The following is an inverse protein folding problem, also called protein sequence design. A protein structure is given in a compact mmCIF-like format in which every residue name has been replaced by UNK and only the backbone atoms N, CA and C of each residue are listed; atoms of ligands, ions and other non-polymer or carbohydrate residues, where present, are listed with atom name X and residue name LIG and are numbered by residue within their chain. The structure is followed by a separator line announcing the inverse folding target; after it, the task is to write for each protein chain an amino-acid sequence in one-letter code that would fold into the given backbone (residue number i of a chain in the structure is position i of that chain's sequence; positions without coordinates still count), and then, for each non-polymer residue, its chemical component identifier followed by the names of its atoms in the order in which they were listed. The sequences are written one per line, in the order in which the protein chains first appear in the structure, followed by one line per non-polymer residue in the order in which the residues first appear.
data_IF_218780337148
#
_entry.id   IF_218780337148
#
_cell.length_a   1.000
_cell.length_b   1.000
_cell.length_c   1.000
_cell.angle_alpha   90.00
_cell.angle_beta   90.00
_cell.angle_gamma   90.00
#
_symmetry.space_group_name_H-M   'P 1'
#
loop_
_entity.id
_entity.type
_entity.pdbx_description
1 polymer ?
#
# COMPACT_ATOMS: atom_id res chain seq x y z
N UNK A 1 10.56 -1.79 17.52
CA UNK A 1 10.61 -2.82 17.07
C UNK A 1 9.77 -4.01 17.44
N UNK A 2 10.82 -4.49 18.66
CA UNK A 2 10.24 -5.56 19.41
C UNK A 2 8.95 -5.70 20.37
N UNK A 3 8.73 -4.60 20.87
CA UNK A 3 7.52 -4.22 21.49
C UNK A 3 5.90 -4.05 20.44
N UNK A 4 6.33 -3.64 19.16
CA UNK A 4 5.39 -3.86 17.83
C UNK A 4 5.20 -5.15 17.92
N UNK A 5 6.11 -6.33 17.35
CA UNK A 5 6.37 -7.22 17.20
C UNK A 5 5.07 -8.28 18.43
N UNK A 6 5.52 -7.97 19.75
CA UNK A 6 4.71 -8.60 20.56
C UNK A 6 3.40 -8.00 20.57
N UNK A 7 3.06 -7.11 20.71
CA UNK A 7 1.59 -6.21 20.27
C UNK A 7 0.86 -7.42 19.23
N UNK A 8 1.26 -7.33 18.27
CA UNK A 8 1.22 -8.15 17.47
C UNK A 8 0.41 -9.56 17.54
N UNK A 9 1.15 -10.33 18.14
CA UNK A 9 1.24 -11.53 18.37
C UNK A 9 0.55 -11.75 19.04
N UNK A 10 0.04 -10.70 20.62
CA UNK A 10 -0.76 -10.99 21.53
C UNK A 10 -2.07 -10.66 20.49
N UNK A 11 -2.17 -9.42 20.06
CA UNK A 11 -3.72 -9.18 19.13
C UNK A 11 -4.01 -10.39 18.50
N UNK A 12 -3.15 -10.88 17.72
CA UNK A 12 -3.89 -12.06 16.82
C UNK A 12 -3.67 -13.64 17.13
N UNK A 13 -3.04 -13.59 18.45
CA UNK A 13 -2.87 -14.96 19.44
C UNK A 13 -1.88 -16.09 18.42
N UNK A 14 -0.75 -15.73 17.95
CA UNK A 14 0.09 -15.81 17.54
C UNK A 14 1.82 -16.10 18.31
N UNK A 15 1.90 -17.30 18.20
CA UNK A 15 3.19 -17.82 18.58
C UNK A 15 4.35 -16.73 18.47
N UNK A 16 4.32 -16.70 17.08
CA UNK A 16 5.67 -16.21 16.26
C UNK A 16 5.18 -15.22 14.74
N UNK A 17 6.33 -15.13 14.50
CA UNK A 17 6.47 -14.60 13.37
C UNK A 17 7.38 -15.32 12.76
N UNK A 18 6.88 -16.01 11.13
CA UNK A 18 7.68 -16.78 10.17
C UNK A 18 7.67 -16.08 9.04
N UNK A 19 8.50 -14.69 8.98
CA UNK A 19 8.37 -14.27 7.30
C UNK A 19 8.73 -15.22 6.33
N UNK A 20 7.65 -14.99 4.74
CA UNK A 20 8.04 -15.78 4.02
C UNK A 20 7.92 -14.90 2.79
N UNK A 21 7.06 -13.43 3.13
CA UNK A 21 6.73 -13.00 1.88
C UNK A 21 6.41 -11.29 2.46
N UNK A 22 7.02 -10.39 1.67
CA UNK A 22 6.82 -9.05 2.00
C UNK A 22 5.49 -8.68 0.68
N UNK A 23 4.30 -7.72 0.93
CA UNK A 23 3.41 -7.40 0.12
C UNK A 23 3.67 -5.59 0.45
N UNK A 24 4.12 -5.28 -0.84
CA UNK A 24 4.49 -3.73 -1.11
C UNK A 24 3.62 -2.88 -1.39
N UNK A 25 2.55 -1.91 -1.16
CA UNK A 25 1.86 -0.93 -1.84
C UNK A 25 2.80 -0.44 -3.26
N UNK A 26 2.46 0.47 -4.24
CA UNK A 26 3.45 0.71 -5.30
C UNK A 26 3.36 2.47 -4.85
N UNK A 27 2.32 2.86 -5.14
CA UNK A 27 2.42 4.60 -5.25
C UNK A 27 2.60 5.32 -3.69
N UNK A 28 3.88 6.11 -3.64
CA UNK A 28 3.85 6.35 -2.30
C UNK A 28 5.17 5.33 -1.52
N UNK A 29 5.20 4.29 -2.31
CA UNK A 29 6.19 3.02 -1.71
C UNK A 29 7.42 2.70 -2.42
N UNK A 30 7.00 2.41 -3.78
CA UNK A 30 7.92 2.25 -5.11
C UNK A 30 8.09 3.03 -5.41
N UNK A 31 7.18 3.90 -5.46
CA UNK A 31 7.54 5.34 -6.65
C UNK A 31 6.93 7.06 -6.01
N UNK A 32 7.70 7.56 -6.05
CA UNK A 32 7.41 8.62 -5.97
C UNK A 32 6.21 9.60 -6.38
N UNK A 33 4.84 9.14 -6.44
CA UNK A 33 4.05 9.33 -7.66
C UNK A 33 2.67 9.80 -6.98
N UNK A 34 2.44 9.79 -5.16
CA UNK A 34 1.00 10.26 -5.00
C UNK A 34 0.97 12.04 -5.52
N UNK A 35 2.07 12.75 -5.34
CA UNK A 35 1.89 14.05 -5.76
C UNK A 35 1.32 14.70 -7.01
N UNK A 36 1.49 13.46 -8.04
CA UNK A 36 0.89 13.26 -9.51
C UNK A 36 -0.63 12.94 -9.10
N UNK A 37 -0.62 11.94 -8.70
CA UNK A 37 -2.04 11.40 -7.96
C UNK A 37 -2.89 12.37 -7.57
N UNK A 38 -2.48 12.95 -6.66
CA UNK A 38 -2.96 14.14 -5.75
C UNK A 38 -3.89 15.20 -6.41
N UNK A 39 -2.66 15.53 -7.67
CA UNK A 39 -2.62 16.71 -8.54
C UNK A 39 -3.58 16.44 -9.63
N UNK A 40 -3.52 15.31 -10.26
CA UNK A 40 -4.26 14.77 -11.48
C UNK A 40 -6.19 14.45 -11.03
N UNK A 41 -6.28 13.82 -9.64
CA UNK A 41 -7.15 13.78 -8.95
C UNK A 41 -7.83 15.38 -8.59
N UNK A 42 -7.53 16.08 -8.07
CA UNK A 42 -7.94 17.42 -7.65
C UNK A 42 -8.29 18.40 -8.74
N UNK A 43 -7.58 18.22 -9.78
CA UNK A 43 -7.59 19.13 -11.11
C UNK A 43 -9.25 18.77 -11.95
N UNK A 44 -8.95 17.38 -11.95
CA UNK A 44 -10.30 16.52 -12.56
C UNK A 44 -11.80 16.44 -11.59
N UNK A 45 -11.12 16.50 -10.46
CA UNK A 45 -12.49 16.91 -9.67
C UNK A 45 -13.39 18.00 -9.69
N UNK A 46 -12.04 19.29 -9.83
CA UNK A 46 -12.56 20.82 -10.01
C UNK A 46 -12.93 21.18 -11.65
N UNK A 47 -12.48 20.47 -12.90
CA UNK A 47 -13.49 20.05 -14.13
C UNK A 47 -14.98 20.26 -14.00
N UNK A 48 -15.12 18.87 -13.03
CA UNK A 48 -15.93 18.29 -13.06
C UNK A 48 -16.83 18.67 -11.92
N UNK A 49 -16.00 19.83 -11.17
CA UNK A 49 -17.24 20.71 -10.00
C UNK A 49 -17.49 19.68 -8.66
N UNK A 50 -16.81 19.02 -8.80
CA UNK A 50 -17.03 17.67 -7.53
C UNK A 50 -15.85 18.28 -6.42
N UNK A 51 -17.14 18.50 -5.27
CA UNK A 51 -16.55 18.87 -4.02
C UNK A 51 -15.33 18.08 -3.31
N UNK A 52 -13.76 18.53 -3.53
CA UNK A 52 -13.01 17.97 -2.33
C UNK A 52 -12.01 18.92 -2.45
N UNK A 53 -11.21 18.61 -1.46
CA UNK A 53 -9.09 18.97 -1.21
C UNK A 53 -8.19 18.07 -1.88
N UNK A 54 -7.28 18.90 -2.04
CA UNK A 54 -6.16 18.21 -2.33
C UNK A 54 -5.89 17.21 -1.59
N UNK A 55 -5.90 17.63 0.25
CA UNK A 55 -5.34 16.46 1.19
C UNK A 55 -6.39 15.24 1.38
N UNK A 56 -8.03 15.42 0.27
CA UNK A 56 -8.65 14.23 0.30
C UNK A 56 -7.73 13.15 -0.09
N UNK A 57 -7.02 13.72 -1.50
CA UNK A 57 -6.60 12.24 -2.16
C UNK A 57 -5.50 11.69 -1.63
N UNK A 58 -4.72 12.05 -0.75
CA UNK A 58 -3.77 11.34 0.02
C UNK A 58 -4.31 10.37 0.94
N UNK A 59 -5.63 10.51 2.27
CA UNK A 59 -6.28 9.72 2.68
C UNK A 59 -7.44 8.81 1.79
N UNK A 60 -7.33 9.30 0.48
CA UNK A 60 -7.98 8.16 -0.21
C UNK A 60 -7.39 7.24 -0.98
N UNK A 61 -6.22 7.56 -0.91
CA UNK A 61 -4.97 6.70 -1.33
C UNK A 61 -4.91 5.47 -1.47
N UNK A 62 -5.00 4.17 -2.09
CA UNK A 62 -5.27 2.93 -2.29
C UNK A 62 -6.50 2.12 -2.82
N UNK A 63 -7.35 3.12 -2.68
CA UNK A 63 -9.04 3.13 -3.37
C UNK A 63 -8.83 2.58 -4.70
N UNK A 64 -9.71 2.07 -5.38
CA UNK A 64 -10.19 1.71 -7.04
C UNK A 64 -10.28 3.03 -6.94
N UNK A 65 -10.35 3.45 -8.50
CA UNK A 65 -10.62 5.13 -9.39
C UNK A 65 -12.52 5.11 -9.20
N UNK A 66 -13.16 3.88 -9.37
CA UNK A 66 -14.71 3.97 -9.46
C UNK A 66 -15.03 3.87 -7.40
N UNK A 67 -14.30 3.88 -6.75
CA UNK A 67 -14.45 3.89 -5.20
C UNK A 67 -14.12 5.34 -5.12
N UNK A 68 -13.16 5.85 -5.76
CA UNK A 68 -12.80 7.79 -5.16
C UNK A 68 -14.02 8.31 -5.96
N UNK A 69 -14.20 7.76 -7.31
CA UNK A 69 -15.09 8.81 -7.98
C UNK A 69 -16.49 8.33 -7.11
N UNK A 70 -17.10 7.10 -6.77
CA UNK A 70 -18.10 7.05 -6.16
C UNK A 70 -18.25 8.13 -4.44
N UNK A 71 -17.32 8.34 -4.13
CA UNK A 71 -16.82 8.66 -2.94
C UNK A 71 -17.01 10.47 -3.07
N UNK A 72 -16.54 11.35 -4.15
CA UNK A 72 -17.19 12.44 -4.89
C UNK A 72 -17.92 13.15 -5.13
N UNK A 73 -18.78 12.12 -5.74
CA UNK A 73 -20.51 12.21 -6.22
C UNK A 73 -21.44 12.19 -4.86
N UNK A 74 -21.20 10.95 -4.06
CA UNK A 74 -21.84 11.09 -2.86
C UNK A 74 -21.60 12.46 -2.09
N UNK A 75 -20.53 13.03 -2.30
CA UNK A 75 -20.26 14.20 -1.03
C UNK A 75 -20.96 15.71 -1.64
N UNK A 76 -20.89 15.35 -3.35
CA UNK A 76 -21.54 16.43 -4.08
C UNK A 76 -23.02 16.30 -4.25
N UNK A 77 -23.18 15.67 -5.03
CA UNK A 77 -24.84 15.43 -5.58
C UNK A 77 -25.31 14.46 -4.73
N UNK A 78 -25.38 13.77 -3.39
CA UNK A 78 -25.53 12.38 -2.78
C UNK A 78 -26.25 11.18 -3.58
N UNK A 79 -25.33 11.11 -4.70
CA UNK A 79 -25.67 9.59 -5.36
C UNK A 79 -24.44 9.29 -5.44
N UNK A 80 -24.77 7.89 -6.26
CA UNK A 80 -23.43 7.51 -6.68
C UNK A 80 -23.21 7.75 -8.53
N UNK A 81 -21.82 7.85 -9.22
CA UNK A 81 -21.84 8.10 -10.29
C UNK A 81 -22.28 6.79 -11.52
N UNK A 82 -22.50 7.61 -12.07
CA UNK A 82 -23.09 6.40 -13.73
C UNK A 82 -21.68 5.49 -14.06
N UNK A 83 -21.84 4.31 -14.88
CA UNK A 83 -20.67 4.23 -15.63
C UNK A 83 -20.31 4.30 -16.22
N UNK A 84 -21.03 5.99 -16.91
CA UNK A 84 -20.18 6.77 -18.21
C UNK A 84 -18.90 8.08 -17.23
N UNK A 85 -20.12 8.59 -16.31
CA UNK A 85 -19.60 9.04 -15.13
C UNK A 85 -18.19 8.73 -14.96
N UNK A 86 -18.26 7.41 -14.53
CA UNK A 86 -16.57 6.86 -13.83
C UNK A 86 -15.99 6.62 -14.91
N UNK A 87 -16.04 6.51 -16.15
CA UNK A 87 -15.32 6.11 -17.14
C UNK A 87 -13.97 7.27 -17.78
N UNK A 88 -15.37 8.29 -17.95
CA UNK A 88 -15.00 9.39 -18.74
C UNK A 88 -13.84 10.13 -17.11
N UNK A 89 -14.44 10.17 -15.85
CA UNK A 89 -13.15 10.91 -14.80
C UNK A 89 -12.00 10.64 -14.75
N UNK A 90 -12.20 9.03 -14.78
CA UNK A 90 -10.88 8.14 -14.55
C UNK A 90 -10.16 8.11 -15.78
N UNK A 91 -10.90 8.20 -17.23
CA UNK A 91 -9.89 8.54 -18.27
C UNK A 91 -8.96 9.90 -18.02
N UNK A 92 -9.81 10.86 -17.63
CA UNK A 92 -9.21 12.01 -18.06
C UNK A 92 -8.31 12.42 -16.94
N UNK A 93 -8.92 12.12 -15.48
CA UNK A 93 -7.60 11.69 -14.46
C UNK A 93 -6.04 11.32 -15.18
N UNK A 94 -6.65 9.62 -15.68
CA UNK A 94 -5.23 8.83 -16.20
C UNK A 94 -4.28 9.76 -17.12
N UNK A 95 -5.00 10.78 -18.05
CA UNK A 95 -4.59 11.41 -18.93
C UNK A 95 -3.44 12.41 -18.19
N UNK A 96 -3.93 13.39 -17.12
CA UNK A 96 -3.46 14.32 -16.02
C UNK A 96 -2.21 13.92 -15.57
N UNK A 97 -2.40 12.28 -15.52
CA UNK A 97 -1.70 11.92 -14.09
C UNK A 97 0.00 11.52 -15.31
N UNK A 98 -0.29 11.26 -16.59
CA UNK A 98 0.66 10.77 -17.62
C UNK A 98 1.11 11.97 -17.66
N UNK A 99 0.86 13.10 -17.68
CA UNK A 99 1.44 14.27 -18.23
C UNK A 99 2.07 14.89 -17.00
N UNK A 100 2.01 14.63 -15.77
CA UNK A 100 2.98 15.07 -14.47
C UNK A 100 3.80 14.18 -14.44
N UNK A 101 3.29 12.79 -13.89
CA UNK A 101 4.10 11.75 -13.13
C UNK A 101 5.81 11.37 -14.18
N UNK A 102 6.66 11.73 -13.50
CA UNK A 102 7.92 11.53 -14.27
C UNK A 102 7.92 10.35 -14.01
N UNK A 103 7.69 9.76 -13.49
CA UNK A 103 8.32 8.19 -13.09
C UNK A 103 9.23 7.34 -12.38
N UNK A 104 9.42 8.75 -11.35
CA UNK A 104 10.64 8.56 -10.53
C UNK A 104 10.65 7.30 -9.44
N UNK A 105 11.14 6.76 -9.39
CA UNK A 105 11.39 5.54 -8.51
C UNK A 105 11.51 6.12 -7.06
N UNK A 106 11.12 5.94 -5.64
CA UNK A 106 10.72 6.43 -4.44
C UNK A 106 12.32 5.99 -3.62
N UNK A 107 12.88 6.75 -3.08
CA UNK A 107 14.35 7.07 -2.33
C UNK A 107 14.06 5.90 -1.42
N UNK A 108 15.09 4.79 -1.41
CA UNK A 108 15.20 4.00 -0.44
C UNK A 108 14.50 2.57 -1.03
N UNK A 109 13.67 2.48 -1.90
CA UNK A 109 12.76 1.47 -2.32
C UNK A 109 13.46 0.12 -2.70
N UNK A 110 14.42 0.94 -3.94
CA UNK A 110 15.71 -0.28 -4.07
C UNK A 110 16.98 -1.14 -3.32
N UNK A 111 16.71 -0.14 -2.01
CA UNK A 111 17.75 -0.85 -1.03
C UNK A 111 17.11 -1.81 -0.22
N UNK A 112 15.31 -1.22 0.34
CA UNK A 112 14.29 -2.19 0.71
C UNK A 112 14.72 -3.71 0.37
N UNK A 113 14.23 -3.10 -1.59
CA UNK A 113 14.02 -4.56 -2.41
C UNK A 113 15.74 -5.73 -1.82
N UNK A 114 16.29 -4.69 -1.94
CA UNK A 114 17.11 -5.61 -1.72
C UNK A 114 17.74 -6.12 -0.42
N UNK A 115 17.20 -5.72 0.48
CA UNK A 115 17.19 -6.13 1.85
C UNK A 115 16.25 -7.31 1.88
N UNK A 116 15.16 -7.20 1.57
CA UNK A 116 14.40 -8.50 1.72
C UNK A 116 14.41 -9.11 0.77
N UNK A 117 14.83 -9.22 -0.43
CA UNK A 117 15.56 -10.54 -1.34
C UNK A 117 16.64 -11.39 -0.33
N UNK A 118 17.72 -10.67 0.28
CA UNK A 118 19.17 -10.80 1.06
C UNK A 118 18.57 -11.58 2.03
N UNK A 119 16.80 -10.92 2.59
CA UNK A 119 16.34 -12.13 3.84
C UNK A 119 16.22 -13.52 3.37
N UNK A 120 15.83 -13.67 2.22
CA UNK A 120 14.92 -15.26 1.69
C UNK A 120 13.70 -14.57 1.10
N UNK A 121 12.99 -13.48 1.47
CA UNK A 121 11.69 -13.61 1.42
C UNK A 121 11.30 -13.64 0.14
N UNK A 122 9.49 -13.54 -0.10
CA UNK A 122 9.43 -13.21 -1.83
C UNK A 122 8.86 -11.78 -1.78
N UNK A 123 8.57 -11.29 -2.65
CA UNK A 123 8.14 -9.47 -2.94
C UNK A 123 7.21 -9.57 -3.76
N UNK A 124 5.68 -9.26 -3.68
CA UNK A 124 4.61 -8.88 -4.14
C UNK A 124 4.44 -7.39 -4.14
N UNK A 125 3.75 -6.87 -5.53
CA UNK A 125 3.06 -5.76 -5.32
C UNK A 125 1.59 -5.63 -5.15
N UNK A 126 0.56 -5.00 -4.39
CA UNK A 126 -0.40 -4.95 -3.88
C UNK A 126 -1.46 -3.63 -4.08
N UNK A 127 -1.67 -3.14 -5.03
CA UNK A 127 -1.89 -1.73 -5.56
C UNK A 127 -3.58 -1.48 -6.02
N UNK A 128 -3.93 -0.44 -6.16
CA UNK A 128 -5.26 -0.35 -6.57
C UNK A 128 -5.37 0.73 -7.79
N UNK A 129 -4.07 0.70 -8.71
CA UNK A 129 -3.49 1.00 -9.80
C UNK A 129 -4.43 -0.35 -11.04
N UNK A 130 -5.02 0.27 -11.92
CA UNK A 130 -5.71 -0.88 -12.94
C UNK A 130 -5.23 -0.88 -14.67
N UNK A 131 -3.42 -0.48 -14.28
CA UNK A 131 -2.94 0.04 -15.49
C UNK A 131 -2.27 -1.12 -16.83
N UNK A 132 -2.20 -1.45 -17.86
CA UNK A 132 -2.15 -3.03 -18.06
C UNK A 132 -0.14 -2.56 -17.96
N UNK A 133 0.38 -1.19 -18.18
CA UNK A 133 1.39 -1.24 -18.44
C UNK A 133 2.37 -1.36 -17.33
N UNK A 134 1.83 -1.38 -16.07
CA UNK A 134 2.43 -1.45 -14.74
C UNK A 134 3.80 -2.50 -14.76
N UNK A 135 3.19 -3.64 -15.20
CA UNK A 135 4.37 -4.86 -15.00
C UNK A 135 5.92 -4.40 -15.78
N UNK A 136 5.64 -3.49 -16.96
CA UNK A 136 6.79 -3.43 -17.81
C UNK A 136 7.03 -2.33 -16.95
N UNK A 137 6.93 -1.28 -16.13
CA UNK A 137 7.34 -0.13 -15.48
C UNK A 137 7.84 -0.78 -14.66
N UNK A 138 7.27 -1.61 -13.65
CA UNK A 138 8.04 -2.00 -12.18
C UNK A 138 9.63 -2.98 -12.47
N UNK A 139 9.52 -3.51 -13.83
CA UNK A 139 11.16 -4.70 -14.51
C UNK A 139 11.37 -3.64 -15.04
N UNK A 140 11.00 -2.05 -15.41
CA UNK A 140 12.30 -1.55 -15.68
C UNK A 140 12.54 -0.79 -14.61
N UNK A 141 12.06 -0.34 -13.84
CA UNK A 141 12.76 0.21 -12.50
C UNK A 141 13.18 -0.12 -11.84
N UNK A 142 13.19 -1.92 -11.58
CA UNK A 142 13.29 -2.83 -10.44
C UNK A 142 13.48 -4.32 -11.22
N UNK A 143 14.65 -4.07 -11.88
CA UNK A 143 14.30 -5.40 -12.79
C UNK A 143 14.54 -7.14 -11.86
N UNK A 144 13.83 -7.71 -12.36
CA UNK A 144 13.98 -9.30 -11.20
C UNK A 144 13.50 -9.30 -10.06
N UNK A 145 12.54 -8.30 -9.75
CA UNK A 145 12.07 -8.37 -8.18
C UNK A 145 10.52 -8.66 -8.68
N UNK A 146 9.47 -8.62 -9.76
CA UNK A 146 8.43 -8.86 -10.26
C UNK A 146 8.28 -9.33 -10.86
N UNK A 147 6.85 -10.01 -11.30
CA UNK A 147 6.39 -10.62 -12.71
C UNK A 147 4.67 -10.32 -11.82
N UNK A 148 3.75 -10.93 -13.01
CA UNK A 148 2.28 -10.55 -13.22
C UNK A 148 1.93 -11.80 -12.00
N UNK A 149 2.36 -12.25 -11.96
CA UNK A 149 1.78 -13.84 -10.99
C UNK A 149 2.29 -13.01 -9.40
N UNK A 150 3.52 -12.29 -9.00
CA UNK A 150 3.52 -11.71 -7.68
C UNK A 150 2.45 -10.15 -8.02
N UNK A 151 1.64 -10.22 -8.52
CA UNK A 151 1.09 -8.49 -8.32
C UNK A 151 -0.38 -8.80 -8.36
N UNK A 152 -0.97 -8.30 -7.38
CA UNK A 152 -2.39 -7.76 -7.39
C UNK A 152 -2.85 -6.48 -8.01
N UNK A 153 -3.51 -6.21 -8.54
CA UNK A 153 -4.04 -4.68 -9.27
C UNK A 153 -5.63 -4.25 -8.84
N UNK A 154 -5.95 -3.69 -9.45
CA UNK A 154 -7.38 -3.46 -9.73
C UNK A 154 -8.07 -4.28 -10.17
N UNK A 155 -7.60 -4.91 -11.12
CA UNK A 155 -8.15 -5.98 -12.47
C UNK A 155 -8.10 -7.18 -11.48
N UNK A 156 -7.56 -7.50 -10.12
CA UNK A 156 -8.06 -9.23 -9.40
C UNK A 156 -8.65 -9.12 -8.30
N UNK A 157 -9.61 -7.85 -8.03
CA UNK A 157 -9.70 -7.81 -6.84
C UNK A 157 -11.35 -7.13 -7.34
N UNK A 158 -12.49 -7.19 -6.33
CA UNK A 158 -14.05 -7.23 -6.68
C UNK A 158 -13.45 -5.36 -5.43
N UNK A 159 -13.25 -5.69 -4.52
CA UNK A 159 -13.18 -4.94 -3.54
C UNK A 159 -11.61 -3.80 -3.29
N UNK A 160 -11.46 -2.82 -3.54
CA UNK A 160 -9.84 -1.78 -2.92
C UNK A 160 -10.09 -1.93 -1.98
N UNK A 161 -8.47 -1.21 -1.36
CA UNK A 161 -8.50 -0.74 -0.02
C UNK A 161 -9.34 0.22 0.40
N UNK A 162 -9.92 -0.03 1.94
CA UNK A 162 -9.40 -0.59 2.61
C UNK A 162 -10.27 -1.95 2.71
N UNK A 163 -11.04 -2.68 1.97
CA UNK A 163 -11.16 -3.49 1.84
C UNK A 163 -9.70 -4.73 2.14
N UNK A 164 -10.10 -5.71 2.78
CA UNK A 164 -8.77 -7.15 3.23
C UNK A 164 -8.70 -7.58 1.60
N UNK A 165 -9.16 -7.46 0.71
CA UNK A 165 -9.04 -8.38 -0.39
C UNK A 165 -8.15 -8.48 -1.03
N UNK A 166 -7.73 -7.10 -1.57
CA UNK A 166 -6.33 -6.96 -2.31
C UNK A 166 -4.94 -7.94 -1.69
N UNK A 167 -5.05 -7.45 -0.23
CA UNK A 167 -3.78 -8.36 0.53
C UNK A 167 -4.05 -9.54 0.98
N UNK A 168 -5.46 -10.40 1.07
CA UNK A 168 -6.08 -11.69 1.44
C UNK A 168 -5.48 -12.33 0.02
N UNK A 169 -5.52 -11.45 -1.36
CA UNK A 169 -5.45 -12.45 -2.59
C UNK A 169 -3.82 -12.58 -2.94
N UNK A 170 -3.15 -10.85 -2.04
CA UNK A 170 -1.60 -11.27 -1.83
C UNK A 170 -0.90 -12.15 -0.63
N UNK A 171 -1.45 -12.82 -0.54
CA UNK A 171 -1.20 -13.83 0.75
C UNK A 171 -1.62 -15.12 0.20
N UNK A 172 -2.58 -14.83 -0.66
CA UNK A 172 -2.77 -16.37 -1.60
C UNK A 172 -1.98 -16.40 -2.77
N UNK A 173 -1.73 -15.25 -3.22
CA UNK A 173 -0.22 -15.64 -4.73
C UNK A 173 1.14 -15.41 -3.83
N UNK A 174 1.50 -14.97 -2.57
CA UNK A 174 2.52 -15.76 -1.60
C UNK A 174 2.47 -17.04 -1.54
N UNK A 175 1.53 -17.42 -1.36
CA UNK A 175 1.29 -19.34 -0.89
C UNK A 175 1.73 -18.65 0.70
N UNK A 176 0.99 -18.01 1.66
CA UNK A 176 1.65 -17.43 2.81
C UNK A 176 0.77 -17.16 3.59
N UNK A 177 0.83 -17.49 4.92
CA UNK A 177 -0.34 -17.10 5.92
C UNK A 177 -0.02 -15.55 6.39
N UNK A 178 -1.09 -14.97 7.40
CA UNK A 178 -0.65 -13.18 7.74
C UNK A 178 0.11 -13.58 8.72
N UNK A 179 0.78 -14.62 9.53
CA UNK A 179 1.55 -14.04 10.82
C UNK A 179 3.43 -15.25 9.91
N UNK A 180 3.00 -15.21 8.38
CA UNK A 180 3.87 -15.46 7.47
C UNK A 180 4.46 -14.18 6.63
N UNK A 181 3.88 -12.98 6.80
CA UNK A 181 3.87 -11.72 5.88
C UNK A 181 3.93 -10.92 6.76
N UNK A 182 4.88 -9.37 5.68
CA UNK A 182 4.69 -7.85 6.32
C UNK A 182 3.75 -7.47 5.11
N UNK A 183 3.55 -6.41 5.39
CA UNK A 183 2.80 -5.44 4.68
C UNK A 183 3.77 -3.95 4.55
N UNK A 184 4.17 -3.60 3.54
CA UNK A 184 4.82 -2.37 3.62
C UNK A 184 3.84 -0.95 2.86
N UNK A 185 3.35 -0.14 3.27
CA UNK A 185 2.24 1.08 3.12
C UNK A 185 2.73 2.40 3.28
N UNK A 186 1.92 3.02 2.96
CA UNK A 186 2.18 4.84 3.26
C UNK A 186 0.94 5.42 3.32
N UNK A 187 -0.15 5.08 2.98
CA UNK A 187 -1.63 5.31 2.90
C UNK A 187 -2.23 4.84 4.08
N UNK A 188 -3.49 5.84 4.55
CA UNK A 188 -4.33 5.19 5.81
C UNK A 188 -5.05 3.91 5.25
N UNK A 189 -6.04 3.75 4.18
CA UNK A 189 -6.87 3.32 4.04
C UNK A 189 -6.01 1.91 3.49
N UNK A 190 -4.44 1.60 3.33
CA UNK A 190 -4.00 0.41 2.89
C UNK A 190 -3.30 0.01 3.96
N UNK A 191 -2.99 0.29 4.89
CA UNK A 191 -3.30 0.32 6.38
C UNK A 191 -4.12 -0.32 7.12
N UNK A 192 -5.46 0.08 6.57
CA UNK A 192 -6.78 -0.50 7.04
C UNK A 192 -6.93 -1.87 6.78
N UNK A 193 -6.18 -1.98 5.33
CA UNK A 193 -6.86 -3.33 4.41
C UNK A 193 -5.84 -4.31 5.16
N UNK A 194 -4.40 -4.20 5.17
CA UNK A 194 -3.26 -5.04 5.83
C UNK A 194 -3.88 -5.67 7.26
N UNK A 195 -4.01 -4.52 7.73
CA UNK A 195 -4.94 -4.73 9.32
C UNK A 195 -5.95 -5.78 9.39
N UNK A 196 -6.99 -5.71 8.45
CA UNK A 196 -8.29 -5.69 8.33
C UNK A 196 -7.64 -7.58 7.73
N UNK A 197 -6.84 -7.65 7.09
CA UNK A 197 -6.02 -9.32 6.41
C UNK A 197 -5.61 -9.45 7.43
N UNK A 198 -4.94 -9.27 8.68
CA UNK A 198 -4.44 -9.68 9.88
C UNK A 198 -3.12 -9.62 9.50
N UNK A 199 -2.24 -8.79 8.87
CA UNK A 199 -0.99 -9.22 8.50
C UNK A 199 -0.29 -7.76 9.29
N UNK A 200 0.96 -8.19 9.51
CA UNK A 200 1.80 -7.32 10.44
C UNK A 200 2.35 -6.36 9.31
N UNK A 201 2.26 -4.82 9.73
CA UNK A 201 1.84 -3.70 8.83
C UNK A 201 2.97 -2.44 9.46
N UNK A 202 3.66 -2.41 8.59
CA UNK A 202 4.76 -1.62 8.37
C UNK A 202 4.27 0.07 7.83
N UNK A 203 4.18 0.95 8.46
CA UNK A 203 3.61 2.17 7.33
C UNK A 203 5.17 3.12 7.14
N UNK A 204 5.03 3.74 6.10
CA UNK A 204 6.08 4.45 5.86
C UNK A 204 5.67 5.83 5.24
N UNK A 205 6.48 7.02 6.36
CA UNK A 205 5.31 8.06 6.17
C UNK A 205 5.93 9.44 5.19
N UNK A 206 5.66 8.58 3.58
CA UNK A 206 6.42 9.14 2.37
C UNK A 206 5.76 10.46 1.65
N UNK A 207 4.31 10.71 2.67
CA UNK A 207 3.37 12.08 2.26
C UNK A 207 3.49 12.78 3.17
N UNK A 208 2.59 14.07 3.26
CA UNK A 208 2.03 14.89 4.18
C UNK A 208 1.06 14.77 5.02
N UNK A 209 1.02 13.69 5.56
CA UNK A 209 -0.11 13.00 6.46
C UNK A 209 0.36 13.31 7.75
N UNK A 210 -0.12 13.69 8.86
CA UNK A 210 0.26 13.30 10.09
C UNK A 210 0.71 11.69 10.28
N UNK A 211 1.37 11.61 11.26
CA UNK A 211 2.47 10.22 11.61
C UNK A 211 1.06 9.63 12.15
N UNK A 212 0.58 10.15 12.86
CA UNK A 212 -0.68 9.80 13.93
C UNK A 212 -1.83 8.81 13.28
N UNK A 213 -2.33 9.83 11.31
CA UNK A 213 -2.96 9.00 10.62
C UNK A 213 -2.72 7.39 10.29
N UNK A 214 -1.48 7.41 10.18
CA UNK A 214 -1.07 6.06 9.85
C UNK A 214 -0.94 5.04 11.30
N UNK A 215 -1.14 5.60 12.00
CA UNK A 215 -0.41 4.60 13.38
C UNK A 215 -1.90 4.56 14.30
N UNK A 216 -3.71 5.71 13.70
CA UNK A 216 -4.79 4.94 14.16
C UNK A 216 -5.43 4.11 13.19
N UNK A 217 -4.85 4.65 11.79
CA UNK A 217 -5.41 3.24 10.99
C UNK A 217 -4.69 1.83 11.17
N UNK A 218 -3.95 2.00 12.45
CA UNK A 218 -3.68 0.17 12.99
C UNK A 218 -2.04 -0.02 12.63
N UNK A 219 -1.10 0.82 12.13
CA UNK A 219 0.06 0.00 11.86
C UNK A 219 0.98 -0.42 12.74
N UNK A 220 1.51 -1.31 12.99
CA UNK A 220 2.57 -1.91 13.72
C UNK A 220 3.32 -1.14 13.98
N UNK A 221 4.32 -1.00 12.85
CA UNK A 221 5.73 0.13 12.84
C UNK A 221 5.29 1.21 12.05
N UNK A 222 6.03 1.96 11.75
CA UNK A 222 5.92 3.59 11.52
C UNK A 222 7.66 3.95 11.32
N UNK A 223 7.91 4.38 10.11
CA UNK A 223 9.17 4.81 9.65
C UNK A 223 8.58 6.22 9.02
N UNK A 224 9.41 7.13 9.04
CA UNK A 224 9.88 8.54 8.25
C UNK A 224 9.80 8.05 7.03
N UNK A 225 10.58 7.08 6.17
CA UNK A 225 10.62 7.43 4.74
C UNK A 225 10.99 5.61 4.62
N UNK A 226 11.60 5.09 3.21
CA UNK A 226 11.82 3.68 2.79
C UNK A 226 13.43 3.52 3.11
N UNK A 227 14.28 4.27 3.12
CA UNK A 227 15.55 4.70 3.65
C UNK A 227 15.67 4.18 5.21
N UNK A 228 15.60 5.03 5.94
CA UNK A 228 15.30 4.45 7.39
C UNK A 228 14.08 2.92 7.55
N UNK A 229 13.44 2.20 6.77
CA UNK A 229 13.04 1.27 6.95
C UNK A 229 14.20 0.08 6.43
N UNK A 230 15.03 0.94 5.23
CA UNK A 230 16.10 -0.40 4.31
C UNK A 230 17.02 -0.43 5.72
N UNK A 231 17.61 0.45 6.68
CA UNK A 231 18.64 1.02 7.69
C UNK A 231 18.19 -0.57 8.79
N UNK A 232 16.92 -0.20 9.69
CA UNK A 232 16.60 -1.15 10.15
C UNK A 232 15.71 -2.56 9.36
N UNK A 233 16.32 -2.90 8.46
CA UNK A 233 15.43 -4.30 8.05
C UNK A 233 15.93 -5.16 8.77
N UNK A 234 17.37 -5.53 8.36
CA UNK A 234 17.69 -6.84 9.22
C UNK A 234 17.54 -6.87 10.34
N UNK A 235 17.07 -5.66 11.41
CA UNK A 235 17.22 -6.06 13.13
C UNK A 235 15.38 -6.50 12.80
N UNK A 236 14.68 -5.76 11.89
CA UNK A 236 13.25 -6.35 12.17
C UNK A 236 12.73 -7.66 11.51
N UNK A 237 13.86 -8.44 10.72
CA UNK A 237 13.79 -9.91 10.61
C UNK A 237 14.35 -10.66 11.72
N UNK A 238 15.39 -10.39 12.78
CA UNK A 238 16.07 -10.65 13.52
C UNK A 238 15.31 -10.77 14.44
N UNK A 239 14.64 -9.77 14.90
CA UNK A 239 13.47 -9.72 15.99
C UNK A 239 12.63 -10.42 15.72
N UNK A 240 11.48 -10.62 14.41
CA UNK A 240 10.75 -11.26 14.35
C UNK A 240 10.95 -12.54 14.23
N UNK A 241 12.12 -13.45 13.73
CA UNK A 241 12.29 -14.41 13.54
C UNK A 241 13.01 -15.19 15.31
N UNK A 242 12.92 -14.23 16.18
CA UNK A 242 13.50 -14.65 17.16
C UNK A 242 12.23 -14.31 18.87
N UNK A 243 11.50 -13.43 18.70
CA UNK A 243 10.82 -12.89 19.28
C UNK A 243 9.20 -14.10 19.25
N UNK A 244 8.92 -15.16 20.69
CA UNK A 244 8.31 -15.83 20.88
C UNK A 244 7.01 -15.55 22.21
N UNK A 245 6.04 -15.36 21.74
CA UNK A 245 5.22 -14.80 22.84
C UNK A 245 5.32 -15.56 24.24
N UNK A 246 5.47 -16.49 24.40
CA UNK A 246 5.43 -17.85 25.62
C UNK A 246 6.52 -16.76 26.44
N UNK A 247 7.65 -16.57 25.95
CA UNK A 247 8.79 -15.69 26.86
C UNK A 247 8.27 -14.41 28.01
N UNK A 248 7.32 -13.63 26.97
CA UNK A 248 6.87 -12.19 27.75
C UNK A 248 5.26 -12.74 28.21
N UNK A 249 4.99 -14.01 29.12
CA UNK A 249 3.63 -14.46 29.66
C UNK A 249 3.76 -14.45 30.98
N UNK A 250 4.72 -13.28 31.84
CA UNK A 250 4.88 -13.14 32.87
C UNK A 250 4.89 -11.70 33.74
#
# INVERSE_FOLDING_TARGET
IQEAIIRYLRKHRQESLSPKAVLFDMDGVLYDSMRFHARAWHEVATLHQLTSRPEDFYMFEGRTGESTINELYQRTFQRDATAEEKQTIYKEKADLFNTYNDGAPMTGAAEVLKEVEASGLQRLVVTGSGQHSLIDKLNHTYPGHFNREKMVTAFDVKYGKPHPEPYLMGLQKAHAKPNETFVVENAPMGVEAAVAANIFTIAVNTGPLPDQVLLDAGADLLYPDMENLAKDWKQIIELAKSTRLNEYSK
#
